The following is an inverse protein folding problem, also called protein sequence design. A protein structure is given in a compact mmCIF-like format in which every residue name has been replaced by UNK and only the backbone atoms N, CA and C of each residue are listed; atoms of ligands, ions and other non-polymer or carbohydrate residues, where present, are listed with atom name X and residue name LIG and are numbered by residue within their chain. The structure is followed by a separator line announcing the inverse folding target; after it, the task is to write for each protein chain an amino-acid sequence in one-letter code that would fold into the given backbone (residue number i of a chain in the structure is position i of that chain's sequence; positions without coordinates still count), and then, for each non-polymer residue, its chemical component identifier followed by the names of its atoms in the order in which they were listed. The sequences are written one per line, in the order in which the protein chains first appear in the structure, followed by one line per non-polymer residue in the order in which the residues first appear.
data_IF_445302030867
#
_entry.id   IF_445302030867
#
_cell.length_a   1.000
_cell.length_b   1.000
_cell.length_c   1.000
_cell.angle_alpha   90.00
_cell.angle_beta   90.00
_cell.angle_gamma   90.00
#
_symmetry.space_group_name_H-M   'P 1'
#
loop_
_entity.id
_entity.type
_entity.pdbx_description
1 polymer ?
#
# COMPACT_ATOMS: atom_id res chain seq x y z
N UNK A 1 4.75 -6.33 -0.46
CA UNK A 1 4.08 -6.76 0.40
C UNK A 1 5.12 -8.36 0.45
N UNK A 2 5.09 -8.26 1.76
CA UNK A 2 6.12 -9.28 2.18
C UNK A 2 4.66 -10.45 2.88
N UNK A 3 5.10 -11.73 2.72
CA UNK A 3 3.63 -12.61 3.11
C UNK A 3 4.05 -12.81 4.35
N UNK A 4 5.30 -12.46 4.88
CA UNK A 4 5.55 -12.79 6.13
C UNK A 4 4.88 -11.20 7.61
N UNK A 5 4.64 -10.39 6.87
CA UNK A 5 3.71 -9.49 7.56
C UNK A 5 2.31 -9.95 7.61
N UNK A 6 1.80 -10.64 7.51
CA UNK A 6 0.48 -11.02 8.13
C UNK A 6 0.25 -11.52 9.52
N UNK A 7 0.18 -10.51 10.36
CA UNK A 7 -0.31 -11.19 11.71
C UNK A 7 -1.12 -12.02 12.07
N UNK A 8 -0.24 -13.55 12.27
CA UNK A 8 -0.97 -14.68 12.40
C UNK A 8 -1.34 -14.36 14.09
N UNK A 9 -1.32 -13.05 15.08
CA UNK A 9 -1.77 -13.25 16.16
C UNK A 9 -2.25 -12.02 16.01
N UNK A 10 -3.39 -11.37 15.80
CA UNK A 10 -3.96 -9.85 15.50
C UNK A 10 -4.44 -9.69 16.78
N UNK A 11 -4.33 -8.62 17.28
CA UNK A 11 -5.03 -7.95 18.80
C UNK A 11 -6.46 -8.07 18.51
N UNK A 12 -7.03 -8.02 20.07
CA UNK A 12 -8.30 -8.67 19.96
C UNK A 12 -8.94 -7.12 19.65
N UNK A 13 -8.04 -6.36 19.51
CA UNK A 13 -9.26 -4.81 18.98
C UNK A 13 -9.51 -4.92 17.31
N UNK A 14 -7.90 -4.95 17.26
CA UNK A 14 -8.37 -6.03 15.59
C UNK A 14 -9.05 -6.46 14.84
N UNK A 15 -9.17 -7.65 15.79
CA UNK A 15 -10.63 -8.47 15.46
C UNK A 15 -12.04 -7.88 15.45
N UNK A 16 -12.30 -7.14 16.80
CA UNK A 16 -13.47 -6.50 17.13
C UNK A 16 -13.96 -5.10 16.03
N UNK A 17 -12.85 -5.02 15.30
CA UNK A 17 -12.80 -3.81 14.21
C UNK A 17 -12.86 -4.70 13.08
N UNK A 18 -12.27 -5.81 12.40
CA UNK A 18 -13.01 -6.66 11.37
C UNK A 18 -13.83 -6.67 11.42
N UNK A 19 -14.77 -7.49 12.74
CA UNK A 19 -16.09 -7.57 13.08
C UNK A 19 -17.03 -6.42 12.42
N UNK A 20 -17.16 -5.53 13.57
CA UNK A 20 -17.80 -4.23 13.19
C UNK A 20 -17.69 -3.59 11.57
N UNK A 21 -16.61 -3.76 11.11
CA UNK A 21 -16.21 -3.09 9.44
C UNK A 21 -17.42 -4.06 8.53
N UNK A 22 -17.22 -5.54 8.84
CA UNK A 22 -17.93 -6.44 8.04
C UNK A 22 -19.25 -6.48 8.33
N UNK A 23 -19.94 -6.14 9.51
CA UNK A 23 -21.29 -5.66 9.64
C UNK A 23 -21.14 -4.34 9.25
N UNK A 24 -20.92 -3.42 8.94
CA UNK A 24 -20.88 -2.18 8.49
C UNK A 24 -21.33 -2.43 6.91
N UNK A 25 -20.09 -2.87 5.92
CA UNK A 25 -20.10 -2.86 4.99
C UNK A 25 -20.90 -3.89 4.45
N UNK A 26 -20.85 -4.94 5.06
CA UNK A 26 -22.21 -6.04 4.10
C UNK A 26 -23.77 -6.12 4.74
N UNK A 27 -23.50 -5.35 5.60
CA UNK A 27 -24.79 -4.88 6.35
C UNK A 27 -25.12 -3.60 5.41
N UNK A 28 -24.56 -2.81 5.19
CA UNK A 28 -24.75 -1.41 4.12
C UNK A 28 -24.97 -1.98 2.72
N UNK A 29 -24.36 -3.10 2.31
CA UNK A 29 -24.37 -3.33 0.28
C UNK A 29 -25.52 -4.26 0.93
N UNK A 30 -26.21 -4.76 2.27
CA UNK A 30 -27.21 -5.48 2.06
C UNK A 30 -29.10 -4.75 2.17
N UNK A 31 -28.40 -3.88 2.60
CA UNK A 31 -29.38 -2.43 2.89
C UNK A 31 -29.88 -1.37 1.69
N UNK A 32 -28.57 -1.29 0.72
CA UNK A 32 -28.92 -0.87 -0.31
C UNK A 32 -29.32 -2.01 -1.24
N UNK A 33 -28.50 -2.96 -1.14
CA UNK A 33 -29.75 -3.64 -2.42
C UNK A 33 -30.85 -4.02 -2.46
N UNK A 34 -30.97 -4.25 -0.74
CA UNK A 34 -32.59 -4.65 -0.24
C UNK A 34 -33.42 -3.17 -1.26
N UNK A 35 -32.66 -1.89 -1.42
CA UNK A 35 -33.79 -0.77 -1.70
C UNK A 35 -33.26 -0.59 -3.39
N UNK A 36 -32.47 -1.27 -3.76
CA UNK A 36 -32.43 -1.42 -5.36
C UNK A 36 -33.40 -2.41 -6.13
N UNK A 37 -34.28 -3.07 -5.24
CA UNK A 37 -34.80 -4.08 -5.58
C UNK A 37 -33.67 -5.46 -6.51
N UNK A 38 -32.73 -5.91 -5.41
CA UNK A 38 -31.98 -6.58 -6.04
C UNK A 38 -32.69 -8.16 -5.73
N UNK A 39 -32.30 -9.35 -5.87
CA UNK A 39 -32.96 -10.29 -5.40
C UNK A 39 -32.77 -10.75 -4.25
N UNK A 40 -34.23 -10.79 -3.17
CA UNK A 40 -34.02 -10.72 -2.05
C UNK A 40 -33.15 -11.90 -1.00
N UNK A 41 -32.88 -12.89 -1.65
CA UNK A 41 -32.46 -13.73 -1.05
C UNK A 41 -30.83 -13.27 -1.31
N UNK A 42 -30.39 -12.09 -1.91
CA UNK A 42 -28.76 -12.33 -1.96
C UNK A 42 -29.03 -10.87 -1.11
N UNK A 43 -29.94 -9.89 -1.08
CA UNK A 43 -29.60 -9.27 0.09
C UNK A 43 -29.82 -9.44 1.48
N UNK A 44 -30.41 -10.78 1.77
CA UNK A 44 -30.46 -11.18 3.04
C UNK A 44 -29.77 -12.28 4.11
N UNK A 45 -28.58 -12.67 2.78
CA UNK A 45 -27.68 -13.40 2.72
C UNK A 45 -26.46 -12.40 2.83
N UNK A 46 -26.40 -11.54 2.67
CA UNK A 46 -25.49 -10.38 3.10
C UNK A 46 -25.86 -9.61 4.18
N UNK A 47 -26.97 -9.78 4.72
CA UNK A 47 -27.25 -8.40 6.05
C UNK A 47 -26.88 -9.71 6.82
N UNK A 48 -27.27 -11.45 6.76
CA UNK A 48 -27.27 -12.59 7.48
C UNK A 48 -25.86 -12.94 7.96
N UNK A 49 -25.05 -12.43 6.82
CA UNK A 49 -23.21 -12.69 6.82
C UNK A 49 -22.81 -11.76 7.62
N UNK A 50 -23.17 -10.64 7.26
CA UNK A 50 -22.52 -9.10 8.23
C UNK A 50 -22.87 -9.14 9.75
N UNK A 51 -24.10 -9.52 10.24
CA UNK A 51 -24.74 -9.63 11.49
C UNK A 51 -24.05 -10.82 12.19
N UNK A 52 -23.87 -11.96 11.60
CA UNK A 52 -22.98 -12.93 11.81
C UNK A 52 -21.15 -12.91 12.32
N UNK A 53 -20.78 -12.16 11.01
CA UNK A 53 -19.39 -11.72 11.76
C UNK A 53 -19.26 -10.86 12.37
N UNK A 54 -20.04 -9.64 12.65
CA UNK A 54 -20.62 -8.58 13.65
C UNK A 54 -20.20 -9.70 14.96
N UNK A 55 -21.55 -9.95 15.05
CA UNK A 55 -22.02 -10.75 16.33
C UNK A 55 -20.49 -11.86 16.94
N UNK A 56 -20.25 -12.76 15.61
CA UNK A 56 -18.42 -13.49 16.02
C UNK A 56 -17.34 -12.16 16.56
N UNK A 57 -17.60 -11.21 16.16
CA UNK A 57 -16.19 -10.26 15.93
C UNK A 57 -16.56 -9.63 17.65
N UNK A 58 -17.68 -9.73 18.11
CA UNK A 58 -17.90 -9.46 19.65
C UNK A 58 -17.89 -10.52 20.90
N UNK A 59 -18.68 -11.38 20.28
CA UNK A 59 -19.36 -12.34 21.29
C UNK A 59 -17.75 -13.71 21.38
N UNK A 60 -17.19 -13.99 20.39
CA UNK A 60 -16.07 -14.76 20.33
C UNK A 60 -14.69 -14.31 19.16
N UNK A 61 -14.30 -13.61 19.61
CA UNK A 61 -12.88 -12.59 18.70
C UNK A 61 -12.09 -14.21 18.49
N UNK A 62 -11.91 -14.79 19.29
CA UNK A 62 -10.77 -16.40 19.23
C UNK A 62 -11.02 -16.93 18.44
N UNK A 63 -12.66 -17.28 17.55
CA UNK A 63 -13.06 -17.67 16.55
C UNK A 63 -12.74 -16.97 15.18
N UNK A 64 -13.54 -15.59 15.74
CA UNK A 64 -12.88 -15.32 14.22
C UNK A 64 -11.62 -14.75 13.73
N UNK A 65 -10.36 -14.86 14.73
CA UNK A 65 -8.71 -14.94 14.21
C UNK A 65 -9.04 -15.91 13.16
N UNK A 66 -9.24 -17.27 12.67
CA UNK A 66 -9.33 -17.66 12.10
C UNK A 66 -9.72 -17.71 10.56
N UNK A 67 -11.16 -16.98 10.61
CA UNK A 67 -11.87 -16.36 9.50
C UNK A 67 -10.83 -15.05 9.05
N UNK A 68 -10.82 -14.49 9.64
CA UNK A 68 -9.79 -12.74 9.25
C UNK A 68 -8.11 -13.20 9.17
N UNK A 69 -7.83 -14.49 9.20
CA UNK A 69 -6.22 -15.10 8.73
C UNK A 69 -6.31 -15.67 7.24
N UNK A 70 -7.61 -16.61 7.38
CA UNK A 70 -8.13 -17.28 5.94
C UNK A 70 -8.62 -15.46 4.70
N UNK A 71 -9.13 -14.65 5.28
CA UNK A 71 -9.69 -13.18 4.53
C UNK A 71 -8.13 -12.52 3.78
N UNK A 72 -7.39 -12.70 4.96
CA UNK A 72 -6.02 -11.78 4.43
C UNK A 72 -4.90 -12.57 3.70
N UNK A 73 -5.28 -14.08 4.18
CA UNK A 73 -5.02 -14.81 2.88
C UNK A 73 -4.90 -14.66 1.52
N UNK A 74 -6.66 -14.50 1.32
CA UNK A 74 -7.34 -14.03 -0.04
C UNK A 74 -7.05 -12.76 -0.49
N UNK A 75 -6.83 -11.85 0.50
CA UNK A 75 -7.14 -10.55 -0.02
C UNK A 75 -5.11 -9.90 -0.48
N UNK A 76 -3.52 -10.58 0.31
CA UNK A 76 -2.68 -10.41 0.12
C UNK A 76 -2.44 -10.63 -1.43
N UNK A 77 -2.74 -11.59 -2.35
CA UNK A 77 -2.07 -11.18 -3.76
C UNK A 77 -2.98 -9.68 -4.61
N UNK A 78 -3.95 -9.51 -4.07
CA UNK A 78 -4.64 -8.13 -4.44
C UNK A 78 -3.63 -6.95 -4.10
N UNK A 79 -3.20 -7.02 -2.57
CA UNK A 79 -2.33 -6.09 -2.19
C UNK A 79 -1.40 -5.93 -3.06
N UNK A 80 -0.61 -7.06 -3.14
CA UNK A 80 0.59 -7.40 -3.77
C UNK A 80 0.72 -7.06 -5.30
N UNK A 81 -0.29 -7.16 -5.84
CA UNK A 81 -0.50 -6.51 -7.35
C UNK A 81 -0.60 -5.53 -7.43
N UNK A 82 -1.35 -4.89 -6.47
CA UNK A 82 -1.69 -3.56 -6.55
C UNK A 82 -0.85 -2.48 -5.90
N UNK A 83 0.44 -2.71 -5.35
CA UNK A 83 1.95 -2.29 -4.58
C UNK A 83 2.62 -2.55 -6.56
N UNK A 84 2.54 -3.24 -6.54
CA UNK A 84 3.72 -3.66 -8.40
C UNK A 84 2.95 -2.71 -9.40
N UNK A 85 1.52 -3.19 -9.44
CA UNK A 85 0.96 -1.83 -10.39
C UNK A 85 0.83 -0.25 -10.24
N UNK A 86 0.81 -0.05 -8.83
CA UNK A 86 1.11 1.37 -8.56
C UNK A 86 2.45 1.91 -8.63
N UNK A 87 3.58 1.16 -8.13
CA UNK A 87 4.43 1.05 -8.59
C UNK A 87 5.41 1.60 -10.22
N UNK A 88 5.04 0.53 -10.85
CA UNK A 88 5.10 0.58 -12.36
C UNK A 88 3.89 2.06 -12.85
N UNK A 89 3.14 2.60 -11.85
CA UNK A 89 2.04 3.35 -12.51
C UNK A 89 2.90 4.61 -12.37
N UNK A 90 3.64 4.81 -11.28
CA UNK A 90 5.18 5.82 -11.08
C UNK A 90 5.85 5.80 -11.59
N UNK A 91 6.43 4.61 -11.84
CA UNK A 91 7.67 4.84 -12.51
C UNK A 91 7.31 5.00 -13.96
N UNK A 92 6.88 4.05 -14.48
CA UNK A 92 6.46 4.51 -16.41
C UNK A 92 5.34 5.86 -16.51
N UNK A 93 5.27 6.52 -15.81
CA UNK A 93 4.40 7.65 -15.32
C UNK A 93 4.51 8.81 -15.12
N UNK A 94 5.71 8.62 -14.63
CA UNK A 94 6.08 10.01 -13.69
C UNK A 94 7.85 9.84 -14.39
N UNK A 95 9.04 8.58 -13.74
CA UNK A 95 9.85 8.74 -13.57
C UNK A 95 10.42 8.40 -14.79
N UNK A 96 9.86 7.80 -15.79
CA UNK A 96 10.62 7.46 -17.32
C UNK A 96 10.13 8.89 -18.09
N UNK A 97 9.07 9.54 -18.59
CA UNK A 97 9.06 10.40 -18.62
C UNK A 97 10.00 11.56 -18.46
N UNK A 98 9.94 11.14 -17.21
CA UNK A 98 11.10 12.90 -17.01
C UNK A 98 12.50 12.20 -17.23
N UNK A 99 12.94 10.90 -17.06
CA UNK A 99 13.89 10.91 -17.80
C UNK A 99 14.29 11.04 -19.17
N UNK A 100 13.52 10.64 -19.89
CA UNK A 100 13.06 11.00 -21.55
C UNK A 100 13.39 12.33 -21.59
N UNK A 101 12.41 13.11 -20.64
CA UNK A 101 12.65 14.75 -21.24
C UNK A 101 14.38 15.70 -20.71
N UNK A 102 14.63 14.70 -19.69
CA UNK A 102 16.33 15.09 -19.71
C UNK A 102 17.42 14.74 -20.19
N UNK A 103 16.52 13.18 -21.28
CA UNK A 103 17.59 13.02 -22.06
C UNK A 103 17.25 13.68 -23.85
N UNK A 104 16.17 14.09 -23.41
CA UNK A 104 16.02 15.17 -25.09
C UNK A 104 16.44 16.33 -24.68
N UNK A 105 16.33 17.15 -23.26
CA UNK A 105 17.10 18.27 -23.08
C UNK A 105 18.39 18.31 -22.93
N UNK A 106 19.30 17.60 -23.38
CA UNK A 106 20.60 16.93 -23.91
C UNK A 106 21.14 17.16 -22.05
N UNK A 107 20.34 17.13 -20.94
CA UNK A 107 21.46 17.34 -19.96
C UNK A 107 21.66 16.05 -19.50
N UNK A 108 23.33 15.76 -19.32
CA UNK A 108 23.92 14.95 -18.70
C UNK A 108 24.79 14.93 -17.57
N UNK A 109 23.53 14.91 -16.90
CA UNK A 109 23.89 14.95 -14.87
C UNK A 109 24.79 14.23 -14.30
N UNK A 110 24.45 13.11 -14.74
CA UNK A 110 25.41 11.71 -14.65
C UNK A 110 27.00 11.49 -15.32
N UNK A 111 26.76 12.00 -15.90
CA UNK A 111 28.53 12.03 -16.70
C UNK A 111 28.38 10.97 -17.60
N UNK A 112 26.86 10.40 -18.11
CA UNK A 112 27.23 8.94 -18.75
C UNK A 112 27.80 8.86 -20.05
N UNK A 113 27.82 10.36 -21.10
CA UNK A 113 28.97 10.30 -21.82
C UNK A 113 30.21 10.49 -21.08
N UNK A 114 30.95 9.72 -22.53
CA UNK A 114 32.64 9.84 -22.00
C UNK A 114 33.38 11.53 -22.21
N UNK A 115 33.60 12.01 -20.88
CA UNK A 115 34.23 13.16 -20.64
C UNK A 115 35.50 12.78 -22.03
N UNK A 116 36.09 14.06 -22.48
CA UNK A 116 37.14 14.55 -23.09
C UNK A 116 38.12 14.05 -22.01
N UNK A 117 38.22 13.44 -21.32
CA UNK A 117 39.46 13.24 -19.88
C UNK A 117 39.52 11.74 -19.45
N UNK A 118 40.67 11.07 -19.50
CA UNK A 118 41.20 9.64 -18.88
C UNK A 118 40.24 9.05 -17.81
N UNK A 119 39.71 9.96 -16.54
CA UNK A 119 38.57 9.33 -15.63
C UNK A 119 37.43 10.54 -15.82
N UNK A 120 36.44 9.70 -15.03
CA UNK A 120 35.58 10.31 -14.34
C UNK A 120 35.24 11.21 -13.08
N UNK A 121 36.78 11.05 -12.88
CA UNK A 121 36.90 12.22 -11.52
C UNK A 121 36.96 13.46 -11.80
N UNK A 122 35.65 14.18 -10.48
CA UNK A 122 35.89 15.63 -10.42
C UNK A 122 36.29 16.12 -9.12
N UNK A 123 37.51 16.81 -9.82
CA UNK A 123 38.25 17.32 -9.04
C UNK A 123 37.68 18.45 -7.77
N UNK A 124 37.56 17.70 -6.42
CA UNK A 124 36.97 18.16 -5.03
C UNK A 124 37.89 19.86 -4.72
N UNK A 125 36.86 20.89 -4.93
CA UNK A 125 37.35 22.21 -4.26
C UNK A 125 38.26 21.81 -3.19
N UNK A 126 39.44 22.65 -2.94
CA UNK A 126 40.54 22.82 -1.82
C UNK A 126 39.53 22.73 -0.36
N UNK A 127 39.38 22.27 0.59
CA UNK A 127 38.52 22.06 1.54
C UNK A 127 38.38 23.43 2.44
N UNK A 128 37.62 24.09 2.80
CA UNK A 128 36.94 25.33 2.90
C UNK A 128 38.47 25.21 4.43
N UNK A 129 38.89 26.28 5.23
CA UNK A 129 39.72 26.48 5.96
C UNK A 129 39.26 26.31 7.07
N UNK A 130 39.88 25.42 8.22
CA UNK A 130 39.50 25.03 9.31
C UNK A 130 38.70 25.88 10.28
N UNK A 131 38.90 27.70 10.16
CA UNK A 131 38.61 28.17 10.81
C UNK A 131 36.91 28.97 10.66
N UNK A 132 35.97 28.32 9.32
CA UNK A 132 35.54 28.85 8.96
C UNK A 132 34.66 27.59 9.34
N UNK A 133 34.57 26.62 10.08
CA UNK A 133 33.55 25.95 10.81
C UNK A 133 33.24 26.26 11.92
N UNK A 134 33.94 27.20 12.46
CA UNK A 134 33.65 27.78 13.13
C UNK A 134 32.72 28.95 13.69
N UNK A 135 32.26 29.46 12.56
CA UNK A 135 31.09 30.31 12.38
C UNK A 135 30.35 30.14 11.26
N UNK A 136 28.96 29.17 12.03
CA UNK A 136 28.22 28.69 11.36
C UNK A 136 26.86 29.99 11.29
N UNK A 137 27.08 30.89 11.65
CA UNK A 137 26.02 32.14 11.36
C UNK A 137 26.93 33.35 11.14
#
# INVERSE_FOLDING_TARGET
MKLSDIDRNPKLTTLRQFGLLSLAVFGGLGVWKWYSNGPAALSQAMIAAGALLGVAGVAAPRLLRWVFVGAMFLVFPIGFVVSHVLLGIVYYGIFMPLGLAFRLAGRDRLLLRKPNRDTYWIERPPAPEASGYFRQF
#
